data_IF_362193255290
#
_entry.id   IF_362193255290
#
_cell.length_a   1.000
_cell.length_b   1.000
_cell.length_c   1.000
_cell.angle_alpha   90.00
_cell.angle_beta   90.00
_cell.angle_gamma   90.00
#
_symmetry.space_group_name_H-M   'P 1'
#
loop_
_entity.id
_entity.type
_entity.pdbx_description
1 polymer ?
#
# COMPACT_ATOMS: atom_id res chain seq x y z
N UNK A 1 0.81 28.48 -14.19
CA UNK A 1 0.01 27.50 -13.51
C UNK A 1 0.92 26.03 -14.62
N UNK A 2 0.76 25.07 -13.35
CA UNK A 2 1.38 23.81 -13.93
C UNK A 2 3.16 24.40 -14.29
N UNK A 3 3.52 24.10 -12.83
CA UNK A 3 5.26 24.33 -12.40
C UNK A 3 5.43 23.26 -11.60
N UNK A 4 4.67 21.98 -11.40
CA UNK A 4 5.30 20.77 -10.44
C UNK A 4 4.59 19.55 -10.64
N UNK A 5 5.98 18.63 -10.54
CA UNK A 5 5.89 17.67 -10.26
C UNK A 5 6.69 16.97 -12.01
N UNK A 6 7.60 17.17 -12.63
CA UNK A 6 8.82 16.64 -13.09
C UNK A 6 9.59 15.50 -11.96
N UNK A 7 8.95 15.83 -10.97
CA UNK A 7 10.25 14.90 -9.70
C UNK A 7 10.67 13.91 -10.09
N UNK A 8 11.48 13.82 -10.57
CA UNK A 8 12.95 13.13 -11.44
C UNK A 8 12.98 11.96 -10.61
N UNK A 9 12.74 10.57 -11.26
CA UNK A 9 13.14 9.61 -10.50
C UNK A 9 14.53 9.51 -10.52
N UNK A 10 15.68 10.20 -10.56
CA UNK A 10 16.54 10.12 -10.31
C UNK A 10 16.93 11.18 -9.21
N UNK A 11 16.33 11.54 -8.51
CA UNK A 11 16.93 12.07 -7.07
C UNK A 11 16.10 11.89 -5.65
N UNK A 12 15.33 10.52 -5.64
CA UNK A 12 15.03 9.35 -4.33
C UNK A 12 16.28 9.19 -4.04
N UNK A 13 16.37 9.32 -2.95
CA UNK A 13 17.38 8.64 -1.83
C UNK A 13 17.50 7.08 -1.96
N UNK A 14 19.11 6.44 -1.78
CA UNK A 14 18.91 4.95 -1.87
C UNK A 14 18.83 4.75 -0.27
N UNK A 15 18.43 3.47 0.14
CA UNK A 15 18.66 3.16 2.00
C UNK A 15 19.80 3.44 2.15
N UNK A 16 20.69 3.28 1.03
CA UNK A 16 22.43 3.46 2.27
C UNK A 16 22.39 5.17 2.05
N UNK A 17 22.02 5.99 1.75
CA UNK A 17 21.92 7.29 1.68
C UNK A 17 21.34 7.47 2.82
N UNK A 18 20.23 7.32 2.74
CA UNK A 18 19.54 7.33 4.15
C UNK A 18 19.67 7.07 5.46
N UNK A 19 20.87 5.85 5.41
CA UNK A 19 21.45 5.30 6.61
C UNK A 19 22.47 6.44 7.00
N UNK A 20 22.83 7.03 5.91
CA UNK A 20 24.15 8.18 6.00
C UNK A 20 23.19 9.04 7.16
N UNK A 21 22.54 9.46 6.85
CA UNK A 21 21.48 10.56 7.52
C UNK A 21 21.03 10.46 8.57
N UNK A 22 20.57 9.00 9.12
CA UNK A 22 20.02 8.56 10.08
C UNK A 22 21.23 8.31 10.99
N UNK A 23 22.79 8.09 10.91
CA UNK A 23 23.96 8.05 11.32
C UNK A 23 24.46 9.35 11.67
N UNK A 24 24.39 10.74 10.60
CA UNK A 24 24.74 11.51 10.95
C UNK A 24 24.00 12.49 12.45
N UNK A 25 22.42 12.14 12.36
CA UNK A 25 21.68 12.91 13.06
C UNK A 25 22.20 12.43 14.79
N UNK A 26 22.85 11.16 15.14
CA UNK A 26 23.23 11.01 16.10
C UNK A 26 25.01 11.08 16.15
N UNK A 27 25.43 12.15 15.34
CA UNK A 27 26.67 12.35 15.55
C UNK A 27 26.83 13.94 16.15
N UNK A 28 27.68 14.19 16.93
CA UNK A 28 27.88 14.89 17.06
C UNK A 28 28.68 16.46 15.88
N UNK A 29 28.61 17.07 15.51
CA UNK A 29 29.25 18.02 14.37
C UNK A 29 31.21 17.96 14.88
N UNK A 30 31.57 17.21 15.14
CA UNK A 30 32.91 17.56 15.41
C UNK A 30 34.00 17.00 13.92
N UNK A 31 34.42 17.36 14.43
CA UNK A 31 36.11 16.65 13.26
C UNK A 31 36.38 15.36 13.42
N UNK A 32 36.22 14.63 11.74
CA UNK A 32 35.90 13.45 11.80
C UNK A 32 34.74 12.51 11.65
N UNK A 33 33.41 13.40 11.81
CA UNK A 33 32.40 12.95 11.92
C UNK A 33 31.85 12.28 10.08
N UNK A 34 32.57 12.25 9.70
CA UNK A 34 32.32 11.75 7.82
C UNK A 34 33.00 10.42 7.93
N UNK A 35 34.11 10.52 8.67
CA UNK A 35 34.70 9.15 8.48
C UNK A 35 34.11 8.42 9.65
N UNK A 36 33.58 9.01 10.72
CA UNK A 36 32.50 7.82 11.73
C UNK A 36 31.84 7.54 10.93
N UNK A 37 30.78 8.54 10.87
CA UNK A 37 29.35 7.75 9.35
C UNK A 37 30.16 6.95 8.39
N UNK A 38 30.96 6.81 7.93
CA UNK A 38 31.34 5.73 6.79
C UNK A 38 31.76 4.35 7.22
N UNK A 39 32.26 4.91 8.64
CA UNK A 39 33.37 3.73 9.44
C UNK A 39 31.64 3.06 9.84
N UNK A 40 30.68 3.34 10.16
CA UNK A 40 29.09 2.90 10.95
C UNK A 40 28.88 2.14 9.74
N UNK A 41 28.70 2.92 8.49
CA UNK A 41 28.06 2.54 7.56
C UNK A 41 28.56 1.66 6.31
N UNK A 42 29.95 1.36 7.13
CA UNK A 42 30.44 -0.05 6.03
C UNK A 42 31.00 0.43 4.91
N UNK A 43 31.86 1.96 4.53
CA UNK A 43 31.41 2.70 3.27
C UNK A 43 33.00 3.26 3.49
N UNK A 44 33.71 3.66 2.25
CA UNK A 44 34.99 5.05 2.32
C UNK A 44 33.72 6.38 2.52
N UNK A 45 34.77 7.47 2.65
CA UNK A 45 34.23 8.70 2.94
C UNK A 45 33.87 9.48 2.11
N UNK A 46 34.11 9.09 0.62
CA UNK A 46 33.86 9.71 -0.37
C UNK A 46 32.51 9.87 -0.81
N UNK A 47 31.85 8.43 -0.84
CA UNK A 47 30.24 8.73 -1.02
C UNK A 47 29.15 9.28 -0.31
N UNK A 48 29.58 9.05 1.27
CA UNK A 48 28.98 10.17 2.18
C UNK A 48 29.25 11.47 2.63
N UNK A 49 30.27 11.87 1.87
CA UNK A 49 31.14 13.50 2.11
C UNK A 49 29.63 14.07 0.79
N UNK A 50 29.93 13.32 -0.61
CA UNK A 50 29.35 13.66 -1.32
C UNK A 50 28.11 13.71 -1.59
N UNK A 51 27.29 12.76 -1.07
CA UNK A 51 25.87 12.93 -0.64
C UNK A 51 24.95 14.11 0.72
N UNK A 52 25.79 14.35 1.46
CA UNK A 52 26.16 15.20 2.03
C UNK A 52 25.98 16.66 1.58
N UNK A 53 26.93 17.26 0.60
CA UNK A 53 26.75 18.03 0.11
C UNK A 53 25.65 18.17 -0.78
N UNK A 54 25.42 17.21 -0.89
CA UNK A 54 23.98 17.29 -2.25
C UNK A 54 22.72 17.56 -1.64
N UNK A 55 22.82 17.08 0.21
CA UNK A 55 21.92 17.50 0.78
C UNK A 55 21.65 18.78 1.21
N UNK A 56 22.93 19.56 1.32
CA UNK A 56 23.04 21.19 1.58
C UNK A 56 22.81 21.67 0.42
N UNK A 57 22.79 21.28 -0.82
CA UNK A 57 22.82 22.10 -2.11
C UNK A 57 21.25 22.22 -2.29
N UNK A 58 20.50 21.34 -1.85
CA UNK A 58 18.92 20.60 -1.87
C UNK A 58 18.43 21.38 -0.64
N UNK A 59 19.44 22.25 0.32
CA UNK A 59 18.04 22.75 1.46
C UNK A 59 18.09 21.78 2.50
N UNK A 60 18.59 20.57 2.57
CA UNK A 60 18.05 19.54 3.60
C UNK A 60 18.60 19.49 5.03
N UNK A 61 20.40 20.34 4.66
CA UNK A 61 21.49 20.18 5.52
C UNK A 61 21.96 22.10 5.49
N UNK A 62 22.16 22.27 7.07
CA UNK A 62 23.44 23.53 6.89
C UNK A 62 24.98 23.04 6.16
N UNK A 63 25.28 24.43 6.11
CA UNK A 63 26.64 24.12 5.16
C UNK A 63 27.32 23.14 6.80
N UNK A 64 27.19 23.28 8.01
CA UNK A 64 27.80 22.59 8.97
C UNK A 64 27.01 21.33 9.32
N UNK A 65 26.84 21.21 8.42
CA UNK A 65 25.59 19.20 8.04
C UNK A 65 24.84 19.29 9.42
N UNK A 66 23.73 21.10 9.40
CA UNK A 66 22.68 20.25 10.39
C UNK A 66 21.82 19.97 9.58
N UNK A 67 20.79 19.26 10.34
CA UNK A 67 18.86 19.14 9.48
C UNK A 67 18.72 20.25 9.44
N UNK A 68 18.32 21.31 8.50
CA UNK A 68 17.01 22.40 8.44
C UNK A 68 15.72 21.85 8.92
N UNK A 69 14.84 22.64 9.20
CA UNK A 69 13.62 22.17 9.06
C UNK A 69 13.10 20.96 8.12
N UNK A 70 13.24 21.73 7.15
CA UNK A 70 12.61 20.66 6.27
C UNK A 70 13.17 19.75 6.04
N UNK A 71 14.95 19.68 6.49
CA UNK A 71 15.61 18.20 6.18
C UNK A 71 15.51 17.58 7.29
N UNK A 72 14.39 17.88 8.68
CA UNK A 72 13.98 16.86 9.66
C UNK A 72 13.14 16.48 9.34
N UNK A 73 12.08 17.14 8.79
CA UNK A 73 10.68 16.71 8.72
C UNK A 73 10.50 15.69 7.47
N UNK A 74 11.78 15.60 6.75
CA UNK A 74 11.99 15.06 5.33
C UNK A 74 12.44 13.58 6.16
N UNK A 75 13.49 13.34 6.69
CA UNK A 75 14.30 12.31 7.46
C UNK A 75 13.43 11.61 8.00
N UNK A 76 13.07 12.03 8.94
CA UNK A 76 11.46 11.90 9.56
C UNK A 76 10.09 11.26 9.01
N UNK A 77 9.55 11.36 8.12
CA UNK A 77 9.34 10.97 7.02
C UNK A 77 9.45 9.30 6.63
N UNK A 78 10.81 9.49 6.09
CA UNK A 78 11.53 8.13 5.70
C UNK A 78 11.45 7.10 6.57
N UNK A 79 11.79 7.84 8.04
CA UNK A 79 12.19 6.60 8.94
C UNK A 79 10.72 6.12 9.54
N UNK A 80 9.73 7.00 9.42
CA UNK A 80 8.53 6.54 9.56
C UNK A 80 8.04 5.70 8.40
N UNK A 81 8.36 5.77 7.24
CA UNK A 81 8.13 4.83 5.98
C UNK A 81 8.80 3.64 6.50
N UNK A 82 9.73 3.32 6.31
CA UNK A 82 10.53 2.16 6.69
C UNK A 82 10.63 1.56 7.72
N UNK A 83 9.86 1.79 8.77
CA UNK A 83 9.28 1.58 10.04
C UNK A 83 8.09 0.79 9.53
N UNK A 84 7.08 1.47 8.56
CA UNK A 84 5.48 1.05 8.45
C UNK A 84 5.71 0.02 7.31
N UNK A 85 6.38 0.09 6.07
CA UNK A 85 6.07 -0.20 5.26
C UNK A 85 6.74 -1.93 5.03
N UNK A 86 7.21 -2.61 6.35
CA UNK A 86 7.37 -4.73 6.17
C UNK A 86 5.97 -4.57 6.73
N UNK A 87 5.13 -4.22 7.65
CA UNK A 87 3.86 -4.02 8.16
C UNK A 87 3.04 -4.27 7.24
N UNK A 88 2.92 -3.56 6.23
CA UNK A 88 2.07 -2.98 5.17
C UNK A 88 2.13 -4.35 3.86
N UNK A 89 3.42 -4.98 3.27
CA UNK A 89 3.62 -6.08 2.96
C UNK A 89 3.30 -7.51 3.56
N UNK A 90 3.50 -7.96 4.76
CA UNK A 90 3.38 -8.67 5.16
C UNK A 90 1.63 -8.85 5.59
N UNK A 91 0.96 -7.88 5.87
CA UNK A 91 -0.57 -7.40 5.83
C UNK A 91 -1.03 -8.13 4.34
N UNK A 92 -0.36 -7.46 3.11
CA UNK A 92 -0.47 -8.29 1.79
C UNK A 92 -0.44 -9.11 1.17
N UNK A 93 0.63 -9.97 1.99
CA UNK A 93 1.54 -11.29 2.21
C UNK A 93 2.39 -11.46 1.60
N UNK A 94 3.07 -10.39 1.15
CA UNK A 94 4.48 -10.67 0.70
C UNK A 94 5.14 -11.49 1.73
N UNK A 95 6.15 -12.37 1.55
CA UNK A 95 6.96 -13.58 2.04
C UNK A 95 8.03 -12.32 3.16
N UNK A 96 8.05 -13.67 4.21
CA UNK A 96 9.25 -12.54 5.21
C UNK A 96 10.91 -12.13 4.53
N UNK A 97 11.32 -13.36 3.71
CA UNK A 97 12.55 -13.22 3.10
C UNK A 97 12.62 -12.23 1.44
N UNK A 98 11.09 -11.56 1.14
CA UNK A 98 11.02 -10.65 0.20
C UNK A 98 10.88 -9.26 0.48
N UNK A 99 11.05 -8.96 1.89
CA UNK A 99 10.60 -8.07 2.17
C UNK A 99 11.97 -6.66 2.48
N UNK A 100 12.63 -7.07 2.58
CA UNK A 100 14.25 -6.31 2.88
C UNK A 100 14.33 -5.70 1.18
N UNK A 101 14.08 -6.57 -0.42
CA UNK A 101 14.47 -6.09 -1.35
C UNK A 101 12.92 -5.17 -1.83
N UNK A 102 11.75 -5.43 -1.37
CA UNK A 102 10.91 -4.82 -1.83
C UNK A 102 10.88 -3.71 -0.73
N UNK A 103 11.42 -3.38 0.14
CA UNK A 103 11.23 -2.07 0.66
C UNK A 103 12.28 -1.48 -0.26
N UNK A 104 13.37 -1.86 -0.30
CA UNK A 104 14.42 -1.22 -1.15
C UNK A 104 13.83 -0.50 -2.37
N UNK A 105 12.94 -1.38 -3.33
CA UNK A 105 12.71 -1.31 -4.58
C UNK A 105 11.94 -0.31 -4.57
N UNK A 106 10.90 -0.25 -3.52
CA UNK A 106 9.83 0.58 -3.33
C UNK A 106 10.78 1.67 -2.93
N UNK A 107 11.22 2.22 -1.58
CA UNK A 107 12.09 3.92 -1.40
C UNK A 107 12.73 3.97 -2.65
N UNK A 108 13.57 3.28 -3.15
CA UNK A 108 14.33 4.03 -4.12
C UNK A 108 14.04 4.23 -5.78
N UNK A 109 12.47 3.82 -6.13
CA UNK A 109 11.61 4.02 -7.21
C UNK A 109 10.60 4.31 -7.15
N UNK A 110 9.79 5.07 -5.79
CA UNK A 110 8.52 5.56 -5.96
C UNK A 110 8.80 6.75 -4.79
N UNK A 111 8.18 7.82 -4.98
CA UNK A 111 8.25 9.20 -4.59
C UNK A 111 7.43 9.14 -3.25
N UNK A 112 8.28 9.43 -1.80
CA UNK A 112 7.92 9.35 -0.68
C UNK A 112 6.68 9.95 -0.27
N UNK A 113 5.90 11.21 -1.44
CA UNK A 113 4.39 10.89 -1.12
C UNK A 113 3.80 9.95 -1.49
N UNK A 114 3.72 9.40 -2.20
CA UNK A 114 3.05 8.04 -2.43
C UNK A 114 2.93 7.14 -2.14
N UNK A 115 4.28 7.39 -1.23
CA UNK A 115 4.48 5.74 -0.19
C UNK A 115 3.74 6.19 0.86
N UNK A 116 3.58 7.57 1.20
CA UNK A 116 2.87 7.96 2.48
C UNK A 116 1.26 8.04 2.41
N UNK A 117 0.99 8.42 1.48
CA UNK A 117 -0.26 7.82 1.03
C UNK A 117 -1.16 6.82 1.02
N UNK A 118 -0.50 6.10 0.44
CA UNK A 118 -0.73 4.64 0.16
C UNK A 118 -0.58 4.20 1.96
N UNK A 119 0.32 4.22 2.94
CA UNK A 119 0.47 3.77 3.93
C UNK A 119 -0.11 4.67 5.03
N UNK A 120 -0.68 5.59 4.47
CA UNK A 120 -1.95 6.37 5.66
C UNK A 120 -3.45 5.63 5.05
N UNK A 121 -3.63 5.50 3.75
CA UNK A 121 -4.95 4.75 3.18
C UNK A 121 -4.95 3.55 4.24
N UNK A 122 -3.90 2.37 4.15
CA UNK A 122 -3.85 1.42 4.66
C UNK A 122 -4.05 1.55 6.14
N UNK A 123 -3.56 2.81 7.02
CA UNK A 123 -3.77 2.49 8.51
C UNK A 123 -5.35 3.06 8.40
N UNK A 124 -5.89 3.79 7.74
CA UNK A 124 -7.24 4.53 7.68
C UNK A 124 -8.22 2.84 7.58
N UNK A 125 -7.52 2.58 6.23
CA UNK A 125 -8.37 1.06 6.03
C UNK A 125 -8.32 -0.16 7.16
N UNK A 126 -7.51 0.23 7.62
CA UNK A 126 -7.28 -0.81 9.06
C UNK A 126 -7.77 -0.45 10.79
N UNK A 127 -7.97 0.69 10.40
CA UNK A 127 -8.81 1.46 11.62
C UNK A 127 -10.29 1.54 11.78
N UNK A 128 -10.47 1.58 10.12
CA UNK A 128 -11.82 1.19 9.78
C UNK A 128 -11.96 -0.67 9.92
N UNK A 129 -11.66 -1.11 10.13
CA UNK A 129 -11.86 -2.70 10.15
C UNK A 129 -11.93 -3.31 11.73
N UNK A 130 -10.76 -2.37 12.36
CA UNK A 130 -11.31 -2.56 13.73
C UNK A 130 -12.90 -1.57 14.02
N UNK A 131 -12.82 -0.55 13.56
CA UNK A 131 -14.65 -0.50 13.72
C UNK A 131 -15.54 -1.67 13.19
N UNK A 132 -15.21 -1.83 12.10
CA UNK A 132 -15.97 -2.98 10.97
C UNK A 132 -16.23 -4.31 11.47
N UNK A 133 -15.78 -4.99 12.40
CA UNK A 133 -16.41 -6.26 13.52
C UNK A 133 -18.06 -5.12 13.71
N UNK A 134 -18.27 -3.93 13.22
CA UNK A 134 -19.93 -3.38 12.97
C UNK A 134 -19.84 -3.00 11.78
N UNK A 135 -19.21 -2.51 10.70
CA UNK A 135 -20.55 -2.15 10.12
C UNK A 135 -20.32 -2.98 8.39
N UNK A 136 -21.90 -3.46 8.41
CA UNK A 136 -22.26 -3.99 7.22
C UNK A 136 -22.44 -2.51 6.49
N UNK A 137 -22.42 -2.62 5.61
CA UNK A 137 -22.55 -1.09 4.74
C UNK A 137 -24.54 -2.13 4.01
N UNK A 138 -24.50 -0.78 5.01
CA UNK A 138 -26.58 -0.69 4.91
C UNK A 138 -26.40 0.01 3.70
N UNK A 139 -27.75 -0.21 3.04
CA UNK A 139 -28.37 0.77 2.34
C UNK A 139 -28.73 2.27 2.75
N UNK A 140 -28.96 2.39 4.01
CA UNK A 140 -29.01 3.72 4.31
C UNK A 140 -27.89 4.66 4.70
N UNK A 141 -26.60 3.80 5.01
CA UNK A 141 -25.06 3.95 4.98
C UNK A 141 -24.75 4.70 3.40
N UNK A 142 -25.04 4.13 2.46
CA UNK A 142 -24.59 4.48 1.07
C UNK A 142 -25.69 5.40 0.83
N UNK A 143 -26.92 5.52 0.92
CA UNK A 143 -27.41 7.03 1.00
C UNK A 143 -26.99 7.86 1.49
N UNK A 144 -26.30 8.32 2.53
CA UNK A 144 -25.92 9.15 3.49
C UNK A 144 -24.28 9.75 2.91
N UNK A 145 -23.97 9.02 2.78
CA UNK A 145 -22.21 9.18 2.35
C UNK A 145 -22.19 9.20 0.73
N UNK A 146 -23.04 8.61 -0.22
CA UNK A 146 -22.73 8.78 -1.82
C UNK A 146 -23.65 9.55 -1.97
N UNK A 147 -23.10 10.67 -3.13
CA UNK A 147 -23.92 10.95 -4.52
C UNK A 147 -25.14 10.81 -4.82
N UNK A 148 -26.11 11.42 -5.04
CA UNK A 148 -27.38 10.87 -5.64
C UNK A 148 -27.47 9.68 -6.53
N UNK A 149 -26.20 10.66 -7.50
CA UNK A 149 -25.94 9.49 -8.63
C UNK A 149 -24.25 9.04 -8.79
N UNK A 150 -23.57 7.66 -8.65
CA UNK A 150 -22.56 7.79 -8.64
C UNK A 150 -22.21 6.41 -9.73
N UNK A 151 -20.89 6.28 -10.05
CA UNK A 151 -20.95 5.06 -10.67
C UNK A 151 -19.23 4.78 -10.84
N UNK A 152 -18.55 3.82 -9.95
CA UNK A 152 -16.92 4.11 -9.63
C UNK A 152 -16.67 3.03 -9.25
N UNK A 153 -15.47 2.68 -9.79
CA UNK A 153 -14.62 1.14 -9.36
C UNK A 153 -14.22 1.46 -8.27
N UNK A 154 -14.60 0.04 -7.65
CA UNK A 154 -14.06 -0.02 -6.18
C UNK A 154 -13.87 -1.49 -6.06
N UNK A 155 -12.57 -1.49 -5.53
CA UNK A 155 -11.57 -2.88 -5.59
C UNK A 155 -12.10 -3.36 -4.17
N UNK A 156 -12.20 -4.77 -4.24
CA UNK A 156 -12.83 -5.83 -2.91
C UNK A 156 -11.93 -7.19 -2.85
N UNK A 157 -12.16 -7.72 -1.88
CA UNK A 157 -11.73 -9.47 -2.00
C UNK A 157 -12.54 -10.21 -1.52
N UNK A 158 -12.87 -11.10 -1.30
CA UNK A 158 -13.70 -11.94 -1.28
C UNK A 158 -13.22 -13.19 -0.26
N UNK A 159 -13.67 -13.13 1.54
CA UNK A 159 -13.05 -14.44 2.05
C UNK A 159 -14.39 -15.27 2.22
N UNK A 160 -13.72 -15.98 2.59
CA UNK A 160 -14.78 -17.11 3.25
C UNK A 160 -14.31 -17.69 5.24
N UNK A 161 -15.91 -16.97 5.66
CA UNK A 161 -15.51 -17.10 6.99
C UNK A 161 -15.96 -18.93 7.32
N UNK A 162 -15.31 -19.47 7.76
CA UNK A 162 -15.04 -20.71 8.63
C UNK A 162 -14.61 -21.07 9.87
N UNK A 163 -15.47 -21.47 10.81
CA UNK A 163 -15.07 -21.67 12.39
C UNK A 163 -14.53 -19.73 12.58
N UNK A 164 -14.48 -19.05 12.24
CA UNK A 164 -14.56 -17.63 12.95
C UNK A 164 -13.01 -17.54 12.28
N UNK A 165 -12.38 -18.06 11.70
CA UNK A 165 -11.57 -17.73 10.55
C UNK A 165 -11.54 -17.05 9.33
N UNK A 166 -11.09 -16.08 8.83
CA UNK A 166 -11.39 -15.15 7.58
C UNK A 166 -10.24 -15.47 6.93
N UNK A 167 -10.44 -16.25 5.46
CA UNK A 167 -9.36 -16.46 4.50
C UNK A 167 -9.63 -15.81 3.35
N UNK A 168 -9.03 -15.72 2.59
CA UNK A 168 -9.11 -15.60 1.26
C UNK A 168 -10.07 -16.56 0.47
N UNK A 169 -11.16 -16.19 0.03
CA UNK A 169 -11.67 -17.22 -1.35
C UNK A 169 -11.04 -17.72 -2.26
N UNK A 170 -11.74 -19.08 -2.36
CA UNK A 170 -10.84 -19.13 -4.09
C UNK A 170 -11.66 -18.37 -5.40
N UNK A 171 -12.92 -18.11 -4.86
CA UNK A 171 -13.68 -17.46 -6.12
C UNK A 171 -13.76 -16.17 -6.06
N UNK A 172 -12.48 -15.55 -4.91
CA UNK A 172 -11.82 -14.15 -5.02
C UNK A 172 -10.98 -13.44 -6.82
N UNK A 173 -10.57 -14.92 -7.37
CA UNK A 173 -10.26 -15.17 -8.02
C UNK A 173 -10.90 -15.06 -9.41
N UNK A 174 -12.28 -15.79 -9.27
CA UNK A 174 -13.49 -16.15 -10.69
C UNK A 174 -13.80 -14.45 -10.74
N UNK A 175 -13.46 -13.13 -10.05
CA UNK A 175 -13.83 -11.74 -10.71
C UNK A 175 -13.09 -11.09 -11.44
N UNK A 176 -13.21 -9.90 -12.40
CA UNK A 176 -12.35 -9.22 -12.69
C UNK A 176 -12.45 -7.81 -11.60
N UNK A 177 -10.99 -7.09 -11.39
CA UNK A 177 -10.96 -6.57 -10.46
C UNK A 177 -10.49 -4.98 -11.22
N UNK A 178 -11.25 -3.64 -10.85
CA UNK A 178 -12.47 -3.40 -10.02
C UNK A 178 -13.56 -3.72 -10.56
N UNK A 179 -14.00 -3.86 -9.42
CA UNK A 179 -15.85 -4.23 -9.47
C UNK A 179 -16.30 -2.22 -9.67
N UNK A 180 -17.17 -2.46 -10.24
CA UNK A 180 -18.17 -1.31 -10.29
C UNK A 180 -19.21 -1.27 -9.19
N UNK A 181 -19.37 0.03 -8.35
CA UNK A 181 -20.37 0.47 -7.22
C UNK A 181 -21.22 1.46 -8.70
N UNK A 182 -22.72 0.84 -8.03
CA UNK A 182 -23.34 1.98 -8.95
C UNK A 182 -24.38 2.20 -8.11
N UNK A 183 -24.52 3.69 -7.31
CA UNK A 183 -25.97 4.02 -6.47
C UNK A 183 -26.59 5.83 -7.52
N UNK A 184 -28.04 4.89 -7.20
CA UNK A 184 -28.62 5.74 -7.53
C UNK A 184 -30.19 6.06 -6.17
N UNK A 185 -31.18 6.63 -6.65
CA UNK A 185 -32.73 7.00 -5.75
C UNK A 185 -32.60 5.36 -5.78
N UNK A 186 -33.06 4.82 -6.79
CA UNK A 186 -33.51 3.13 -6.78
C UNK A 186 -32.83 2.25 -5.60
N UNK A 187 -31.15 2.65 -5.52
CA UNK A 187 -30.80 1.48 -4.83
C UNK A 187 -28.78 1.76 -5.02
N UNK A 188 -28.69 1.13 -4.18
CA UNK A 188 -27.44 0.51 -4.84
C UNK A 188 -26.89 -1.03 -5.40
N UNK A 189 -25.85 -1.33 -6.02
CA UNK A 189 -25.67 -1.99 -6.84
C UNK A 189 -24.11 -2.56 -6.82
N UNK A 190 -23.40 -3.54 -6.34
CA UNK A 190 -21.97 -4.11 -6.29
C UNK A 190 -21.67 -4.61 -7.60
N UNK A 191 -21.52 -4.65 -9.06
CA UNK A 191 -21.67 -4.94 -9.88
C UNK A 191 -20.00 -5.54 -10.66
N UNK A 192 -20.27 -7.26 -9.91
CA UNK A 192 -18.94 -8.25 -10.46
C UNK A 192 -19.14 -8.51 -11.95
N UNK A 193 -18.08 -8.68 -12.28
CA UNK A 193 -17.77 -9.05 -14.04
C UNK A 193 -16.99 -10.56 -13.86
N UNK A 194 -17.60 -11.72 -14.04
CA UNK A 194 -17.04 -12.68 -14.03
C UNK A 194 -15.81 -12.59 -14.48
N UNK A 195 -14.91 -13.54 -14.77
CA UNK A 195 -13.52 -14.27 -15.64
C UNK A 195 -13.59 -15.63 -15.32
N UNK A 196 -13.02 -16.23 -16.68
CA UNK A 196 -12.74 -17.89 -15.81
C UNK A 196 -11.11 -17.85 -15.19
N UNK A 197 -11.67 -18.93 -14.14
CA UNK A 197 -11.01 -19.45 -13.24
C UNK A 197 -10.10 -20.65 -13.91
N UNK A 198 -8.70 -20.78 -13.49
CA UNK A 198 -7.90 -22.27 -14.02
C UNK A 198 -7.60 -22.73 -12.10
N UNK A 199 -7.75 -23.49 -12.54
CA UNK A 199 -7.37 -24.48 -11.00
C UNK A 199 -6.59 -25.91 -11.45
N UNK A 200 -6.14 -26.43 -11.05
CA UNK A 200 -5.55 -27.95 -10.52
C UNK A 200 -6.43 -28.77 -10.08
N UNK A 201 -7.32 -29.85 -10.33
CA UNK A 201 -7.68 -31.21 -9.70
C UNK A 201 -6.79 -31.96 -9.46
N UNK A 202 -6.75 -31.95 -8.10
CA UNK A 202 -5.90 -33.23 -7.13
C UNK A 202 -6.39 -34.95 -7.59
N UNK A 203 -7.94 -34.74 -7.56
CA UNK A 203 -8.42 -35.62 -7.80
C UNK A 203 -8.29 -36.39 -9.66
N UNK A 204 -8.31 -35.59 -10.65
CA UNK A 204 -8.27 -35.82 -12.06
C UNK A 204 -6.98 -35.51 -12.41
N UNK A 205 -5.95 -35.30 -11.74
CA UNK A 205 -4.68 -34.34 -11.96
C UNK A 205 -4.21 -33.77 -12.95
N UNK A 206 -5.97 -33.14 -13.55
CA UNK A 206 -5.76 -32.06 -14.97
C UNK A 206 -5.71 -30.33 -14.81
N UNK A 207 -5.65 -30.04 -15.51
CA UNK A 207 -6.20 -28.29 -15.28
C UNK A 207 -7.71 -28.73 -15.89
N UNK A 208 -8.33 -27.63 -15.00
CA UNK A 208 -9.81 -27.18 -15.16
C UNK A 208 -9.58 -25.97 -15.04
N UNK A 209 -10.63 -25.42 -15.99
CA UNK A 209 -11.07 -23.77 -16.50
C UNK A 209 -13.13 -23.85 -16.00
N UNK A 210 -12.63 -22.77 -15.25
CA UNK A 210 -14.12 -22.62 -15.01
C UNK A 210 -14.66 -21.70 -15.01
N UNK A 211 -15.98 -21.01 -14.71
CA UNK A 211 -16.94 -19.82 -14.28
C UNK A 211 -17.50 -19.72 -12.97
N UNK A 212 -17.34 -18.89 -12.15
CA UNK A 212 -18.35 -18.96 -11.23
C UNK A 212 -19.60 -18.78 -11.58
N UNK A 213 -21.00 -19.88 -11.45
CA UNK A 213 -22.23 -19.48 -11.93
C UNK A 213 -23.33 -18.85 -10.72
N UNK A 214 -22.52 -19.05 -9.57
CA UNK A 214 -22.98 -18.61 -8.44
C UNK A 214 -22.61 -17.47 -7.08
N UNK A 215 -22.83 -16.82 -7.12
CA UNK A 215 -22.30 -16.05 -5.53
C UNK A 215 -23.21 -15.79 -4.77
N UNK A 216 -23.21 -16.38 -3.19
CA UNK A 216 -23.79 -16.49 -1.96
C UNK A 216 -23.72 -14.96 -1.36
N UNK A 217 -23.58 -14.15 -1.07
CA UNK A 217 -23.93 -13.12 -0.20
C UNK A 217 -24.44 -13.17 1.30
N UNK A 218 -23.80 -12.90 2.65
CA UNK A 218 -24.83 -12.90 3.47
C UNK A 218 -25.24 -11.77 4.17
N UNK A 219 -26.31 -11.67 4.17
CA UNK A 219 -27.47 -10.62 4.50
C UNK A 219 -27.77 -10.75 5.77
N UNK A 220 -27.81 -10.18 6.56
CA UNK A 220 -28.27 -10.63 8.34
C UNK A 220 -28.23 -11.94 8.81
N UNK A 221 -27.39 -12.30 8.72
CA UNK A 221 -27.39 -14.35 8.33
C UNK A 221 -27.74 -15.06 8.18
N UNK A 222 -28.54 -14.57 7.14
CA UNK A 222 -29.16 -15.51 5.63
C UNK A 222 -28.46 -15.07 4.59
N UNK A 223 -27.64 -16.41 4.09
CA UNK A 223 -27.20 -16.32 2.78
C UNK A 223 -28.18 -15.97 1.38
N UNK A 224 -28.47 -15.45 1.14
CA UNK A 224 -29.09 -14.62 -0.41
C UNK A 224 -28.10 -14.78 -1.38
N UNK A 225 -28.60 -15.77 -2.77
CA UNK A 225 -28.21 -15.60 -4.29
C UNK A 225 -28.15 -14.15 -4.58
N UNK A 226 -26.91 -13.89 -5.29
CA UNK A 226 -26.49 -12.64 -6.57
C UNK A 226 -26.83 -12.85 -7.44
N UNK A 227 -28.09 -12.03 -7.92
CA UNK A 227 -28.73 -11.82 -9.42
C UNK A 227 -27.46 -11.99 -10.33
N UNK A 228 -27.31 -13.22 -11.31
CA UNK A 228 -26.64 -12.90 -12.63
C UNK A 228 -27.46 -12.67 -13.70
N UNK A 229 -26.50 -11.88 -14.31
CA UNK A 229 -27.10 -11.60 -15.74
C UNK A 229 -25.69 -11.60 -16.45
N UNK A 230 -25.75 -12.12 -17.68
CA UNK A 230 -24.86 -12.20 -18.55
C UNK A 230 -23.14 -12.90 -17.99
N UNK A 231 -22.77 -12.12 -17.68
CA UNK A 231 -20.98 -12.18 -17.56
C UNK A 231 -20.64 -11.54 -16.15
N UNK A 232 -21.77 -10.59 -15.74
CA UNK A 232 -22.24 -9.98 -14.05
C UNK A 232 -23.09 -10.66 -13.11
N UNK A 233 -22.61 -10.41 -12.31
CA UNK A 233 -23.17 -10.67 -10.90
C UNK A 233 -23.33 -9.78 -9.98
#
# INVERSE_FOLDING_TARGET
MEKGENLNRRNLPTLQQLRYLTELEKEDNTRGMIARIAEKCQVSTAPVSRYLKSCCEKGLLTEDYRFTKEGQAWIENYKRILKELPSYFRSIGIPEAQLEANVRDMVENISCYTISTMLTNYKRMQSSHVREKRERLTEQFLREMLPEKIECPVYFMLYRNKEGKMALSMADQGFEKPATLKHNRRGSWLILKRKEMQGFSRINREKMSGHLDTLKYDQEGTLIQAECRDDMI
#
